data_IF_293463914936
#
_entry.id   IF_293463914936
#
_cell.length_a   1.000
_cell.length_b   1.000
_cell.length_c   1.000
_cell.angle_alpha   90.00
_cell.angle_beta   90.00
_cell.angle_gamma   90.00
#
_symmetry.space_group_name_H-M   'P 1'
#
loop_
_entity.id
_entity.type
_entity.pdbx_description
1 polymer ?
#
# COMPACT_ATOMS: atom_id res chain seq x y z
N UNK A 1 -29.34 -7.08 9.21
CA UNK A 1 -28.59 -6.64 8.13
C UNK A 1 -27.66 -5.32 9.47
N UNK A 2 -26.36 -5.43 9.73
CA UNK A 2 -25.89 -4.77 10.97
C UNK A 2 -25.30 -3.40 10.38
N UNK A 3 -25.45 -2.20 11.35
CA UNK A 3 -25.86 -0.99 10.95
C UNK A 3 -25.04 -0.74 9.96
N UNK A 4 -23.61 -0.83 10.60
CA UNK A 4 -22.25 -0.59 9.77
C UNK A 4 -22.63 -0.61 8.02
N UNK A 5 -22.72 -2.39 8.10
CA UNK A 5 -23.05 -3.18 6.72
C UNK A 5 -24.08 -1.71 5.88
N UNK A 6 -25.08 -1.66 6.50
CA UNK A 6 -26.23 -0.58 5.91
C UNK A 6 -26.18 0.64 5.38
N UNK A 7 -25.09 1.27 6.03
CA UNK A 7 -24.49 2.69 5.99
C UNK A 7 -23.12 2.75 5.03
N UNK A 8 -22.48 1.82 5.39
CA UNK A 8 -21.00 1.34 4.92
C UNK A 8 -21.92 0.98 2.79
N UNK A 9 -22.69 0.46 2.77
CA UNK A 9 -23.31 0.24 1.19
C UNK A 9 -23.52 1.52 0.72
N UNK A 10 -24.48 2.51 1.27
CA UNK A 10 -24.56 3.70 1.19
C UNK A 10 -23.64 4.87 0.63
N UNK A 11 -22.85 4.80 1.62
CA UNK A 11 -21.53 5.34 1.11
C UNK A 11 -20.83 4.92 0.18
N UNK A 12 -20.53 2.83 0.01
CA UNK A 12 -20.25 3.02 -1.16
C UNK A 12 -20.69 3.21 -2.89
N UNK A 13 -21.70 2.99 -2.21
CA UNK A 13 -22.58 3.08 -3.59
C UNK A 13 -22.57 5.03 -4.21
N UNK A 14 -22.61 5.65 -3.09
CA UNK A 14 -22.10 7.39 -3.64
C UNK A 14 -20.99 7.51 -4.45
N UNK A 15 -20.02 6.15 -3.43
CA UNK A 15 -18.30 6.91 -4.05
C UNK A 15 -18.16 6.13 -5.33
N UNK A 16 -18.48 5.38 -5.19
CA UNK A 16 -18.10 4.69 -7.11
C UNK A 16 -18.63 4.88 -8.13
N UNK A 17 -20.26 6.48 -7.76
CA UNK A 17 -20.31 6.74 -9.34
C UNK A 17 -19.56 8.00 -9.33
N UNK A 18 -19.07 8.38 -8.35
CA UNK A 18 -17.55 9.23 -8.26
C UNK A 18 -16.36 8.88 -9.26
N UNK A 19 -16.37 7.73 -8.22
CA UNK A 19 -14.84 7.44 -8.35
C UNK A 19 -14.38 6.06 -9.01
N UNK A 20 -15.60 5.57 -9.56
CA UNK A 20 -15.30 4.55 -10.57
C UNK A 20 -14.82 3.74 -10.15
N UNK A 21 -14.68 2.70 -8.83
CA UNK A 21 -14.28 1.57 -8.47
C UNK A 21 -15.20 0.62 -8.02
N UNK A 22 -15.72 -0.50 -8.33
CA UNK A 22 -16.47 -1.86 -7.84
C UNK A 22 -17.21 -1.99 -6.73
N UNK A 23 -17.84 -1.20 -6.28
CA UNK A 23 -18.66 -1.42 -5.12
C UNK A 23 -19.42 -2.51 -4.74
N UNK A 24 -20.07 -2.87 -5.67
CA UNK A 24 -20.57 -4.31 -5.59
C UNK A 24 -20.11 -5.67 -4.95
N UNK A 25 -18.36 -5.69 -5.78
CA UNK A 25 -17.64 -6.80 -5.69
C UNK A 25 -16.92 -6.67 -4.66
N UNK A 26 -16.52 -5.21 -4.12
CA UNK A 26 -15.98 -4.89 -2.56
C UNK A 26 -17.07 -5.31 -1.35
N UNK A 27 -18.06 -4.58 -1.49
CA UNK A 27 -19.19 -5.04 -0.82
C UNK A 27 -19.58 -6.09 -0.23
N UNK A 28 -19.71 -7.42 -1.00
CA UNK A 28 -20.04 -8.30 -1.11
C UNK A 28 -18.78 -9.34 -0.18
N UNK A 29 -17.71 -9.32 -0.98
CA UNK A 29 -16.04 -9.42 -0.15
C UNK A 29 -15.95 -9.28 1.25
N UNK A 30 -16.62 -8.33 1.71
CA UNK A 30 -16.60 -7.42 2.97
C UNK A 30 -17.68 -8.08 4.27
N UNK A 31 -18.59 -8.45 3.00
CA UNK A 31 -20.02 -9.08 4.32
C UNK A 31 -19.71 -10.34 4.34
N UNK A 32 -19.10 -11.22 3.41
CA UNK A 32 -18.95 -12.69 3.38
C UNK A 32 -17.57 -12.65 4.72
N UNK A 33 -16.69 -11.96 5.21
CA UNK A 33 -16.00 -11.91 5.95
C UNK A 33 -16.14 -11.22 7.07
N UNK A 34 -17.25 -10.92 7.09
CA UNK A 34 -18.09 -9.97 8.41
C UNK A 34 -17.53 -10.87 9.77
N UNK A 35 -17.31 -11.79 10.09
CA UNK A 35 -17.07 -12.48 11.45
C UNK A 35 -15.61 -12.22 11.92
N UNK A 36 -14.54 -11.71 10.90
CA UNK A 36 -13.23 -11.04 10.89
C UNK A 36 -13.35 -9.64 11.16
N UNK A 37 -14.73 -8.84 11.44
CA UNK A 37 -14.83 -7.23 11.29
C UNK A 37 -15.28 -7.18 12.91
N UNK A 38 -15.48 -8.45 13.59
CA UNK A 38 -16.19 -8.00 14.55
C UNK A 38 -15.70 -6.73 15.36
N UNK A 39 -14.89 -6.80 15.53
CA UNK A 39 -14.25 -5.07 16.10
C UNK A 39 -14.26 -4.29 15.66
N UNK A 40 -14.31 -3.75 14.09
CA UNK A 40 -14.69 -2.76 13.47
C UNK A 40 -15.98 -2.40 13.68
N UNK A 41 -16.91 -3.34 13.28
CA UNK A 41 -17.93 -3.31 13.56
C UNK A 41 -18.49 -2.89 15.08
N UNK A 42 -18.22 -3.33 16.15
CA UNK A 42 -18.36 -3.10 16.84
C UNK A 42 -17.95 -1.94 17.83
N UNK A 43 -17.10 -1.47 17.23
CA UNK A 43 -16.68 0.08 17.20
C UNK A 43 -17.49 1.10 16.69
N UNK A 44 -17.90 1.09 15.31
CA UNK A 44 -18.35 1.59 14.88
C UNK A 44 -20.47 1.82 14.97
N UNK A 45 -21.24 1.07 15.60
CA UNK A 45 -21.90 0.64 16.25
C UNK A 45 -21.83 1.37 17.81
N UNK A 46 -20.75 1.35 18.53
CA UNK A 46 -20.96 2.26 19.81
C UNK A 46 -20.18 3.63 19.88
N UNK A 47 -19.64 4.13 18.54
CA UNK A 47 -19.12 5.61 18.13
C UNK A 47 -19.94 6.31 17.37
N UNK A 48 -19.73 7.82 17.27
CA UNK A 48 -20.14 8.20 16.19
C UNK A 48 -18.97 8.29 14.94
N UNK A 49 -19.53 7.99 14.17
CA UNK A 49 -18.44 7.21 12.95
C UNK A 49 -18.86 8.53 12.07
N UNK A 50 -17.89 8.22 10.63
CA UNK A 50 -18.23 8.40 9.39
C UNK A 50 -17.16 8.05 8.21
N UNK A 51 -17.41 7.58 7.42
CA UNK A 51 -16.33 7.57 6.14
C UNK A 51 -16.19 8.38 5.09
N UNK A 52 -14.33 7.97 5.02
CA UNK A 52 -14.29 8.68 3.42
C UNK A 52 -13.54 7.88 2.76
N UNK A 53 -13.41 8.85 1.38
CA UNK A 53 -12.79 7.56 0.37
C UNK A 53 -11.31 8.64 -0.16
N UNK A 54 -10.62 7.81 -0.02
CA UNK A 54 -9.20 8.49 -0.52
C UNK A 54 -9.11 7.92 -1.92
N UNK A 55 -8.71 8.30 -3.29
CA UNK A 55 -8.82 7.74 -4.96
C UNK A 55 -7.14 6.77 -4.60
N UNK A 56 -7.04 5.59 -5.02
CA UNK A 56 -5.82 5.09 -5.14
C UNK A 56 -4.57 6.32 -6.04
N UNK A 57 -3.24 6.61 -5.30
CA UNK A 57 -2.20 6.96 -5.70
C UNK A 57 -0.89 6.37 -5.99
N UNK A 58 -1.60 5.19 -6.13
CA UNK A 58 -0.30 3.87 -6.29
C UNK A 58 -0.03 3.44 -7.73
N UNK A 59 -0.74 4.25 -8.77
CA UNK A 59 -0.54 3.45 -9.99
C UNK A 59 -1.52 2.23 -10.12
N UNK A 60 -2.05 1.97 -9.14
CA UNK A 60 -3.46 0.94 -9.58
C UNK A 60 -3.15 -0.02 -9.30
N UNK A 61 -1.96 0.11 -7.59
CA UNK A 61 -1.77 -1.32 -6.88
C UNK A 61 -3.20 -1.30 -5.74
N UNK A 62 -3.71 -0.45 -5.80
CA UNK A 62 -4.88 0.07 -5.11
C UNK A 62 -6.08 0.23 -6.12
N UNK A 63 -7.81 -0.41 -5.79
CA UNK A 63 -8.57 0.63 -5.81
C UNK A 63 -9.31 1.54 -5.17
N UNK A 64 -8.34 1.93 -3.95
CA UNK A 64 -8.65 3.16 -2.97
C UNK A 64 -8.39 2.83 -1.46
N UNK A 65 -8.64 3.79 -0.92
CA UNK A 65 -9.05 3.54 0.87
C UNK A 65 -9.98 4.28 1.14
N UNK A 66 -11.59 3.27 1.84
CA UNK A 66 -12.45 3.53 2.67
C UNK A 66 -11.97 3.58 4.04
N UNK A 67 -11.51 5.49 4.27
CA UNK A 67 -11.01 5.44 6.09
C UNK A 67 -12.64 5.51 6.80
N UNK A 68 -12.74 5.26 8.33
CA UNK A 68 -13.68 5.10 9.13
C UNK A 68 -12.79 6.03 10.04
N UNK A 69 -13.52 7.37 10.01
CA UNK A 69 -13.04 8.50 11.58
C UNK A 69 -14.32 8.56 12.58
N UNK A 70 -13.64 8.99 13.55
CA UNK A 70 -14.81 9.26 15.05
C UNK A 70 -14.81 10.59 14.91
N UNK A 71 -15.81 11.18 15.13
CA UNK A 71 -16.24 11.95 14.97
C UNK A 71 -15.75 13.34 16.39
N UNK A 72 -14.89 12.35 17.28
CA UNK A 72 -14.49 12.90 18.74
C UNK A 72 -13.47 12.66 18.85
N UNK A 73 -11.78 13.14 18.32
CA UNK A 73 -10.60 12.78 18.11
C UNK A 73 -10.20 12.97 19.60
N UNK A 74 -9.46 12.87 20.07
CA UNK A 74 -8.84 13.04 21.09
C UNK A 74 -7.38 12.39 21.23
N UNK A 75 -6.46 12.88 21.92
CA UNK A 75 -5.05 12.02 22.13
C UNK A 75 -4.76 10.63 22.51
N UNK A 76 -4.37 9.84 21.33
CA UNK A 76 -4.84 8.17 21.52
C UNK A 76 -5.70 7.75 20.58
N UNK A 77 -6.49 8.68 19.92
CA UNK A 77 -7.05 7.78 18.98
C UNK A 77 -6.78 7.55 18.08
N UNK A 78 -7.71 6.56 17.19
CA UNK A 78 -7.25 5.49 16.08
C UNK A 78 -8.44 5.78 14.96
N UNK A 79 -8.12 5.25 14.35
CA UNK A 79 -9.00 5.15 13.06
C UNK A 79 -9.13 4.20 12.15
N UNK A 80 -9.37 3.10 11.00
CA UNK A 80 -9.76 2.21 10.56
C UNK A 80 -9.72 2.83 9.12
N UNK A 81 -9.04 1.76 8.05
CA UNK A 81 -8.91 2.05 6.96
C UNK A 81 -9.01 0.47 6.46
N UNK A 82 -10.11 0.48 5.13
CA UNK A 82 -10.48 -0.70 4.28
C UNK A 82 -9.73 -0.34 3.14
N UNK A 83 -8.69 -0.72 3.01
CA UNK A 83 -8.05 -0.72 1.58
C UNK A 83 -8.00 -1.93 0.93
N UNK A 84 -9.08 -1.02 -0.48
CA UNK A 84 -9.24 -2.25 -1.83
C UNK A 84 -8.43 -2.54 -2.66
N UNK A 85 -8.33 -3.49 -2.88
CA UNK A 85 -7.42 -4.39 -3.77
C UNK A 85 -7.81 -5.18 -4.65
N UNK A 86 -7.30 -6.11 -5.74
CA UNK A 86 -7.43 -7.18 -6.13
C UNK A 86 -6.40 -8.02 -6.05
N UNK A 87 -7.05 -9.40 -6.09
CA UNK A 87 -6.18 -10.57 -5.41
C UNK A 87 -6.33 -11.51 -7.16
N UNK A 88 -5.07 -11.91 -8.08
CA UNK A 88 -5.21 -12.07 -9.12
C UNK A 88 -5.01 -13.60 -9.10
N UNK A 89 -6.04 -14.48 -9.64
CA UNK A 89 -6.38 -15.47 -9.34
C UNK A 89 -5.77 -16.53 -10.92
N UNK A 90 -4.86 -17.33 -10.51
CA UNK A 90 -4.81 -18.07 -11.89
C UNK A 90 -5.26 -19.15 -12.35
N UNK A 91 -6.52 -19.39 -13.09
CA UNK A 91 -6.99 -20.29 -13.40
C UNK A 91 -6.77 -20.97 -14.74
N UNK A 92 -5.82 -20.22 -15.61
CA UNK A 92 -6.48 -20.59 -16.59
C UNK A 92 -7.34 -19.83 -17.58
N UNK A 93 -7.16 -19.66 -19.33
CA UNK A 93 -8.58 -19.50 -20.04
C UNK A 93 -9.44 -20.44 -20.00
N UNK A 94 -10.69 -19.58 -20.02
CA UNK A 94 -12.06 -20.10 -19.99
C UNK A 94 -12.08 -21.12 -21.21
N UNK A 95 -12.45 -22.18 -20.74
CA UNK A 95 -12.97 -23.11 -22.09
C UNK A 95 -14.33 -23.42 -21.96
N UNK A 96 -15.17 -22.62 -21.51
CA UNK A 96 -16.97 -22.99 -21.59
C UNK A 96 -17.63 -23.34 -22.90
N UNK A 97 -18.37 -23.87 -23.62
CA UNK A 97 -19.51 -23.64 -24.21
C UNK A 97 -20.47 -23.03 -23.82
N UNK A 98 -21.46 -22.53 -24.95
CA UNK A 98 -23.38 -21.82 -24.81
C UNK A 98 -23.91 -23.32 -23.84
N UNK A 99 -23.51 -24.18 -24.28
CA UNK A 99 -24.09 -25.59 -23.50
C UNK A 99 -23.48 -25.67 -22.02
N UNK A 100 -22.66 -25.42 -21.50
CA UNK A 100 -21.99 -25.86 -19.87
C UNK A 100 -23.10 -25.11 -19.43
N UNK A 101 -23.55 -25.98 -17.95
CA UNK A 101 -24.28 -25.17 -16.94
C UNK A 101 -23.29 -24.26 -15.86
N UNK A 102 -23.78 -22.62 -16.14
CA UNK A 102 -23.93 -21.89 -15.40
C UNK A 102 -23.15 -20.95 -16.50
N UNK A 103 -22.80 -21.25 -17.81
CA UNK A 103 -22.48 -20.57 -18.75
C UNK A 103 -23.57 -18.73 -18.46
N UNK A 104 -22.55 -17.71 -18.89
CA UNK A 104 -23.30 -16.16 -18.64
C UNK A 104 -22.65 -15.87 -20.04
N UNK A 105 -23.47 -15.69 -20.84
CA UNK A 105 -23.44 -14.89 -22.33
C UNK A 105 -22.99 -13.29 -22.53
N UNK A 106 -23.20 -13.47 -21.61
CA UNK A 106 -22.35 -11.60 -21.29
C UNK A 106 -21.06 -11.80 -21.22
N UNK A 107 -20.82 -12.24 -19.99
CA UNK A 107 -19.34 -12.66 -19.46
C UNK A 107 -18.63 -14.00 -20.67
N UNK A 108 -19.21 -14.72 -21.66
CA UNK A 108 -18.21 -15.74 -22.89
C UNK A 108 -17.33 -16.97 -21.52
N UNK A 109 -18.27 -16.68 -20.02
CA UNK A 109 -17.24 -18.50 -19.59
C UNK A 109 -18.51 -18.21 -18.66
N UNK A 110 -18.48 -19.40 -17.73
CA UNK A 110 -19.19 -19.87 -16.03
C UNK A 110 -18.91 -19.36 -15.45
N UNK A 111 -17.48 -18.57 -15.08
CA UNK A 111 -17.43 -18.48 -14.08
C UNK A 111 -16.38 -18.96 -12.57
N UNK A 112 -16.01 -20.53 -13.55
CA UNK A 112 -15.52 -21.17 -12.57
C UNK A 112 -13.84 -21.74 -12.69
N UNK A 113 -13.19 -21.39 -11.86
CA UNK A 113 -11.42 -22.01 -12.53
C UNK A 113 -10.83 -21.20 -13.20
N UNK A 114 -11.04 -20.25 -13.86
CA UNK A 114 -11.03 -19.00 -15.11
C UNK A 114 -9.72 -17.85 -14.27
N UNK A 115 -9.13 -17.18 -14.58
CA UNK A 115 -8.61 -15.97 -14.79
C UNK A 115 -9.01 -14.92 -14.27
N UNK A 116 -9.33 -14.56 -12.86
CA UNK A 116 -9.96 -13.46 -12.82
C UNK A 116 -9.46 -12.77 -11.22
N UNK A 117 -9.49 -11.42 -11.68
CA UNK A 117 -9.15 -10.29 -10.46
C UNK A 117 -9.88 -10.35 -9.17
N UNK A 118 -9.73 -11.34 -8.23
CA UNK A 118 -10.88 -11.32 -7.13
C UNK A 118 -10.92 -9.87 -6.35
N UNK A 119 -11.79 -9.43 -5.88
CA UNK A 119 -12.03 -8.25 -4.87
C UNK A 119 -11.25 -8.83 -3.63
N UNK A 120 -10.79 -8.18 -3.17
CA UNK A 120 -9.81 -8.15 -1.81
C UNK A 120 -10.00 -7.14 -1.29
N UNK A 121 -9.70 -7.23 0.59
CA UNK A 121 -9.23 -6.23 1.02
C UNK A 121 -8.60 -6.80 2.04
N UNK A 122 -7.85 -5.35 2.86
CA UNK A 122 -6.90 -5.37 4.06
C UNK A 122 -7.54 -4.31 5.11
N UNK A 123 -7.92 -4.58 6.37
CA UNK A 123 -8.15 -3.58 7.30
C UNK A 123 -6.58 -3.27 8.14
N UNK A 124 -6.67 -1.96 8.24
CA UNK A 124 -5.43 -1.42 8.99
C UNK A 124 -6.06 -0.49 10.88
N UNK A 125 -5.97 -0.84 12.01
CA UNK A 125 -6.00 -0.22 12.49
C UNK A 125 -4.86 0.86 12.87
N UNK A 126 -5.12 2.23 12.53
CA UNK A 126 -4.08 3.47 12.51
C UNK A 126 -4.36 4.10 13.46
N UNK A 127 -3.23 4.21 14.80
CA UNK A 127 -3.10 4.56 15.95
C UNK A 127 -1.93 6.14 15.64
N UNK A 128 -1.75 6.96 16.38
CA UNK A 128 -1.32 8.29 16.00
C UNK A 128 -0.33 8.01 17.65
N UNK A 129 0.95 7.73 17.57
CA UNK A 129 1.86 7.58 18.83
C UNK A 129 2.24 8.40 19.24
N UNK A 130 2.92 9.96 18.45
CA UNK A 130 3.01 11.14 18.65
C UNK A 130 3.25 11.77 18.01
N UNK A 131 2.95 13.19 18.31
CA UNK A 131 2.83 14.09 16.77
C UNK A 131 3.30 15.51 18.17
N UNK A 132 3.85 16.36 17.44
CA UNK A 132 4.78 17.58 17.79
C UNK A 132 5.40 18.51 17.06
N UNK A 133 5.05 19.57 17.42
CA UNK A 133 5.64 20.42 16.19
C UNK A 133 6.50 21.14 16.41
N UNK A 134 7.66 21.72 15.57
CA UNK A 134 9.04 22.16 15.84
C UNK A 134 8.91 23.39 17.24
N UNK A 135 9.74 22.85 17.86
CA UNK A 135 9.78 23.62 18.95
C UNK A 135 10.80 24.85 18.80
N UNK A 136 10.51 26.03 18.27
CA UNK A 136 11.30 26.94 17.87
C UNK A 136 11.08 28.19 16.90
N UNK A 137 11.75 29.08 16.59
CA UNK A 137 11.94 30.15 14.99
C UNK A 137 12.31 29.28 13.84
N UNK A 138 11.94 29.45 12.80
CA UNK A 138 12.27 29.55 11.36
C UNK A 138 13.70 29.39 11.33
N UNK A 139 14.37 30.79 12.14
CA UNK A 139 15.73 30.89 12.01
C UNK A 139 16.44 29.35 12.44
N UNK A 140 16.24 28.86 13.39
CA UNK A 140 16.44 27.66 14.30
C UNK A 140 16.38 26.75 13.13
N UNK A 141 15.56 26.55 12.30
CA UNK A 141 15.75 25.65 11.74
C UNK A 141 16.28 25.73 10.17
N UNK A 142 17.09 26.94 9.74
CA UNK A 142 18.13 27.33 9.06
C UNK A 142 19.40 26.97 9.62
N UNK A 143 19.54 27.17 10.53
CA UNK A 143 20.56 26.98 11.34
C UNK A 143 20.64 25.52 11.31
N UNK A 144 19.96 24.50 11.50
CA UNK A 144 19.71 22.79 11.19
C UNK A 144 20.24 22.82 10.04
N UNK A 145 18.98 23.12 9.12
CA UNK A 145 19.39 23.22 7.83
C UNK A 145 21.16 22.94 7.07
N UNK A 146 21.83 24.57 7.59
CA UNK A 146 23.25 24.30 7.30
C UNK A 146 23.63 23.07 7.95
N UNK A 147 23.71 23.29 9.38
CA UNK A 147 24.33 21.59 9.59
C UNK A 147 24.35 20.53 9.16
N UNK A 148 23.12 20.12 9.10
CA UNK A 148 22.79 18.72 7.80
C UNK A 148 23.69 18.90 6.19
N UNK A 149 23.14 20.39 5.65
CA UNK A 149 24.41 20.38 4.52
C UNK A 149 25.61 20.27 4.61
N UNK A 150 26.55 20.58 5.76
CA UNK A 150 27.95 20.23 6.66
C UNK A 150 27.70 18.70 6.24
N UNK A 151 27.05 18.34 7.05
CA UNK A 151 26.93 16.49 8.23
C UNK A 151 26.96 15.84 6.59
N UNK A 152 26.02 16.26 5.16
CA UNK A 152 26.05 15.40 4.48
C UNK A 152 26.99 15.67 3.14
N UNK A 153 27.97 17.21 3.14
CA UNK A 153 29.30 17.32 2.25
C UNK A 153 30.70 15.91 3.16
N UNK A 154 30.31 16.26 4.50
CA UNK A 154 31.29 14.99 5.19
C UNK A 154 30.95 13.75 4.65
N UNK A 155 29.77 13.35 4.43
CA UNK A 155 29.34 11.84 4.36
C UNK A 155 29.68 11.27 3.21
N UNK A 156 29.28 12.68 2.55
CA UNK A 156 29.44 11.98 0.71
C UNK A 156 31.68 12.13 0.52
N UNK A 157 32.19 12.98 1.04
CA UNK A 157 33.88 12.98 1.43
C UNK A 157 34.21 11.54 1.52
N UNK A 158 33.59 11.34 2.82
CA UNK A 158 34.22 9.49 3.71
C UNK A 158 33.06 8.73 2.55
N UNK A 159 32.29 8.41 1.83
CA UNK A 159 31.99 7.66 0.66
C UNK A 159 32.80 7.76 -0.19
N UNK A 160 32.76 8.66 -0.71
CA UNK A 160 33.92 8.94 -1.96
C UNK A 160 35.77 8.25 -1.67
N UNK A 161 36.25 8.31 -0.55
CA UNK A 161 37.24 8.36 -0.13
C UNK A 161 37.40 6.43 0.15
N UNK A 162 36.32 6.37 0.54
CA UNK A 162 36.06 4.40 0.81
C UNK A 162 35.83 3.76 -0.44
N UNK A 163 35.44 4.45 -1.13
CA UNK A 163 34.90 3.97 -2.57
C UNK A 163 36.71 3.99 -3.54
N UNK A 164 37.45 5.47 -3.02
CA UNK A 164 38.56 5.37 -3.92
C UNK A 164 39.55 4.72 -3.11
N UNK A 165 39.88 4.07 -2.25
CA UNK A 165 40.58 2.77 -1.18
C UNK A 165 40.20 1.78 -2.22
N UNK A 166 38.78 0.83 -1.97
CA UNK A 166 38.22 0.04 -2.90
C UNK A 166 39.24 0.02 -3.73
N UNK A 167 38.67 0.69 -4.87
CA UNK A 167 39.11 0.88 -6.47
C UNK A 167 40.62 1.20 -6.59
N UNK A 168 41.32 1.88 -5.10
CA UNK A 168 43.09 1.34 -5.02
C UNK A 168 43.42 -0.17 -4.94
N UNK A 169 42.69 -0.31 -4.11
CA UNK A 169 42.78 -1.89 -3.95
C UNK A 169 42.94 -2.84 -5.33
N UNK A 170 41.77 -2.98 -5.69
CA UNK A 170 41.56 -3.80 -6.61
C UNK A 170 42.44 -3.50 -8.02
N UNK A 171 43.34 -2.17 -8.51
CA UNK A 171 44.30 -1.68 -9.25
C UNK A 171 45.65 -2.22 -8.67
N UNK A 172 45.66 -2.49 -7.45
CA UNK A 172 46.72 -2.76 -6.47
C UNK A 172 46.76 -4.00 -7.29
N UNK A 173 46.03 -5.27 -7.02
CA UNK A 173 45.39 -6.78 -7.13
C UNK A 173 45.35 -6.98 -8.67
N UNK A 174 45.17 -6.38 -9.40
CA UNK A 174 44.86 -6.52 -10.91
C UNK A 174 46.63 -6.20 -11.86
N UNK A 175 47.15 -4.91 -11.24
CA UNK A 175 48.53 -4.80 -11.66
C UNK A 175 49.06 -5.79 -11.42
N UNK A 176 49.65 -6.76 -9.87
CA UNK A 176 49.89 -7.59 -9.44
C UNK A 176 49.85 -9.07 -10.50
N UNK A 177 48.31 -9.37 -10.64
CA UNK A 177 48.00 -10.51 -11.56
C UNK A 177 48.31 -10.52 -12.85
N UNK A 178 48.50 -8.78 -13.28
CA UNK A 178 49.04 -8.85 -14.95
C UNK A 178 50.45 -9.21 -15.13
N UNK A 179 51.63 -9.31 -13.60
CA UNK A 179 52.62 -8.69 -13.74
C UNK A 179 52.74 -10.67 -13.80
N UNK A 180 52.25 -11.02 -12.87
CA UNK A 180 52.28 -12.66 -13.11
C UNK A 180 52.23 -13.65 -14.30
N UNK A 181 50.90 -12.98 -15.27
CA UNK A 181 50.33 -13.36 -16.35
C UNK A 181 51.89 -13.05 -17.73
N UNK A 182 52.51 -12.21 -17.06
CA UNK A 182 53.37 -11.87 -18.27
C UNK A 182 54.83 -12.74 -18.50
N UNK A 183 55.32 -13.12 -16.87
CA UNK A 183 55.94 -14.36 -16.57
C UNK A 183 55.74 -15.27 -16.86
N UNK A 184 54.59 -15.55 -17.06
CA UNK A 184 53.89 -16.82 -17.38
C UNK A 184 54.46 -17.41 -18.68
N UNK A 185 53.92 -16.12 -19.53
CA UNK A 185 53.82 -16.44 -21.18
C UNK A 185 55.12 -15.59 -21.72
N UNK A 186 55.93 -15.51 -20.94
CA UNK A 186 58.04 -15.19 -21.36
C UNK A 186 58.64 -16.21 -21.22
#
# INVERSE_FOLDING_TARGET
MDKFFNDLKKFMIQESQEQKFNACEYFHTLHQHKDKLTELIHTYENHNCYFSYTVDNTDGYTDGVISIHFNNWQEGSYYYDIVLSSNQMWGGYCQCTPEDEGYNPIHDCCGLGCDYNAPSFNIKKISNVAGEDFTGHERDMWLLQEQWDKDMGIYKEDKNNAQIKEIEKQIASLQKRRVELQLFNS
#
